data_IF_720839776619
#
_entry.id   IF_720839776619
#
_cell.length_a   1.000
_cell.length_b   1.000
_cell.length_c   1.000
_cell.angle_alpha   90.00
_cell.angle_beta   90.00
_cell.angle_gamma   90.00
#
_symmetry.space_group_name_H-M   'P 1'
#
loop_
_entity.id
_entity.type
_entity.pdbx_description
1 polymer ?
#
# COMPACT_ATOMS: atom_id res chain seq x y z
N UNK A 1 -50.21 17.32 23.20
CA UNK A 1 -48.92 17.38 22.70
C UNK A 1 -48.13 17.23 21.76
N UNK A 2 -47.50 18.03 21.04
CA UNK A 2 -47.11 17.87 19.20
C UNK A 2 -45.47 17.43 20.01
N UNK A 3 -45.25 16.37 20.09
CA UNK A 3 -43.60 16.09 19.55
C UNK A 3 -43.05 16.45 18.50
N UNK A 4 -42.16 17.79 18.45
CA UNK A 4 -41.25 18.36 18.06
C UNK A 4 -40.03 17.39 17.48
N UNK A 5 -40.08 16.61 16.37
CA UNK A 5 -38.80 15.91 15.92
C UNK A 5 -37.82 17.08 15.78
N UNK A 6 -36.53 17.13 16.61
CA UNK A 6 -35.69 18.20 16.15
C UNK A 6 -35.17 17.37 15.13
N UNK A 7 -34.98 17.67 13.79
CA UNK A 7 -34.26 17.45 12.81
C UNK A 7 -32.88 17.35 13.17
N UNK A 8 -31.69 16.58 13.43
CA UNK A 8 -31.01 16.04 13.48
C UNK A 8 -30.11 16.74 12.64
N UNK A 9 -29.05 18.04 13.09
CA UNK A 9 -28.71 18.66 12.04
C UNK A 9 -27.87 17.59 11.19
N UNK A 10 -27.69 18.26 10.02
CA UNK A 10 -27.10 17.31 8.83
C UNK A 10 -25.57 17.22 9.17
N UNK A 11 -24.93 16.55 9.32
CA UNK A 11 -23.18 17.59 9.54
C UNK A 11 -22.54 18.31 8.23
N UNK A 12 -22.74 19.23 8.07
CA UNK A 12 -21.89 20.23 7.50
C UNK A 12 -20.25 20.31 7.40
N UNK A 13 -19.76 19.73 6.78
CA UNK A 13 -18.19 19.43 6.30
C UNK A 13 -17.76 21.06 5.73
N UNK A 14 -17.15 22.08 6.43
CA UNK A 14 -16.41 23.06 6.00
C UNK A 14 -15.21 22.92 5.40
N UNK A 15 -14.65 23.20 4.07
CA UNK A 15 -13.22 23.08 3.62
C UNK A 15 -12.72 24.32 3.85
N UNK A 16 -11.39 23.65 4.05
CA UNK A 16 -10.31 24.84 5.06
C UNK A 16 -9.25 24.27 3.87
N UNK A 17 -8.44 25.18 3.46
CA UNK A 17 -6.99 25.11 2.97
C UNK A 17 -5.91 26.33 3.94
N UNK A 18 -4.46 25.29 4.02
CA UNK A 18 -3.86 26.12 4.61
C UNK A 18 -2.16 25.82 3.55
N UNK A 19 -1.48 26.96 3.66
CA UNK A 19 -0.56 27.15 2.89
C UNK A 19 0.40 26.90 3.97
N UNK A 20 1.61 25.93 3.63
CA UNK A 20 2.69 26.22 4.54
C UNK A 20 3.77 26.72 4.50
N UNK A 21 4.37 27.54 5.10
CA UNK A 21 5.82 28.45 5.13
C UNK A 21 6.75 27.91 5.61
N UNK A 22 6.52 27.40 6.62
CA UNK A 22 7.81 26.22 7.74
C UNK A 22 8.67 25.59 6.40
N UNK A 23 9.99 25.18 6.90
CA UNK A 23 10.53 24.09 6.20
C UNK A 23 10.00 22.81 6.95
N UNK A 24 10.14 21.78 6.38
CA UNK A 24 9.56 20.46 6.91
C UNK A 24 10.53 19.62 6.08
N UNK A 25 10.86 18.28 6.74
CA UNK A 25 11.34 17.27 5.65
C UNK A 25 10.61 15.98 6.09
N UNK A 26 9.54 15.45 7.39
CA UNK A 26 9.04 14.60 7.50
C UNK A 26 7.21 15.11 7.63
N UNK A 27 6.68 13.92 6.91
CA UNK A 27 5.57 14.06 7.06
C UNK A 27 4.46 13.42 7.90
N UNK A 28 3.71 13.41 8.64
CA UNK A 28 2.71 13.08 9.21
C UNK A 28 1.29 13.25 9.13
N UNK A 29 0.48 12.13 8.67
CA UNK A 29 -0.65 12.52 8.10
C UNK A 29 -1.50 11.10 8.67
N UNK A 30 -2.50 11.69 10.30
CA UNK A 30 -3.51 10.79 10.19
C UNK A 30 -4.85 11.81 10.45
N UNK A 31 -5.36 11.09 9.48
CA UNK A 31 -6.93 11.44 9.63
C UNK A 31 -7.90 10.95 10.22
N UNK A 32 -9.37 11.23 10.18
CA UNK A 32 -10.65 10.77 10.44
C UNK A 32 -10.82 9.56 9.86
N UNK A 33 -11.47 8.30 10.79
CA UNK A 33 -11.60 7.07 10.41
C UNK A 33 -12.38 6.93 8.88
N UNK A 34 -12.88 7.50 8.30
CA UNK A 34 -13.36 7.35 7.07
C UNK A 34 -12.81 8.18 6.00
N UNK A 35 -11.45 8.97 6.21
CA UNK A 35 -11.26 9.83 5.10
C UNK A 35 -10.44 9.54 4.14
N UNK A 36 -10.40 9.85 3.05
CA UNK A 36 -9.60 10.04 2.01
C UNK A 36 -8.25 10.33 2.08
N UNK A 37 -7.17 9.95 1.57
CA UNK A 37 -6.01 11.32 2.09
C UNK A 37 -5.42 11.12 0.45
N UNK A 38 -5.33 12.41 0.00
CA UNK A 38 -3.99 11.92 -1.64
C UNK A 38 -3.10 12.77 -1.27
N UNK A 39 -2.00 12.30 -1.30
CA UNK A 39 -0.28 13.31 -1.30
C UNK A 39 -0.38 13.43 -2.93
N UNK A 40 -0.23 14.18 -3.07
CA UNK A 40 0.12 14.74 -5.05
C UNK A 40 1.15 16.20 -4.75
N UNK A 41 1.30 16.05 -6.14
CA UNK A 41 2.60 17.35 -6.50
C UNK A 41 1.74 18.65 -6.50
N UNK A 42 2.30 19.46 -5.83
CA UNK A 42 2.36 21.18 -5.41
C UNK A 42 2.53 21.80 -6.78
N UNK A 43 1.78 22.75 -7.56
CA UNK A 43 1.75 23.30 -8.79
C UNK A 43 3.09 24.56 -8.44
N UNK A 44 3.46 24.40 -7.30
CA UNK A 44 4.54 25.47 -6.62
C UNK A 44 5.43 25.27 -5.93
N UNK A 45 6.10 26.25 -5.15
CA UNK A 45 7.40 25.51 -3.99
C UNK A 45 7.20 25.24 -2.77
N UNK A 46 5.70 25.45 -2.46
CA UNK A 46 5.03 25.39 -1.21
C UNK A 46 4.07 24.36 -0.79
N UNK A 47 4.02 23.85 -0.21
CA UNK A 47 2.62 22.64 0.78
C UNK A 47 1.71 23.57 0.86
N UNK A 48 0.76 22.55 0.33
CA UNK A 48 -0.45 22.68 0.66
C UNK A 48 -1.40 21.86 1.17
N UNK A 49 -2.47 22.25 1.96
CA UNK A 49 -3.11 21.40 2.89
C UNK A 49 -4.43 21.73 2.52
N UNK A 50 -5.42 20.98 1.78
CA UNK A 50 -6.60 20.95 2.03
C UNK A 50 -7.58 19.90 2.89
N UNK A 51 -8.76 20.19 3.50
CA UNK A 51 -9.03 19.23 4.60
C UNK A 51 -10.32 20.28 5.13
N UNK A 52 -11.18 19.28 5.43
CA UNK A 52 -12.48 19.31 5.58
C UNK A 52 -13.19 19.07 7.32
N UNK A 53 -13.53 19.93 7.86
CA UNK A 53 -14.15 20.44 9.38
C UNK A 53 -15.02 19.98 9.46
N UNK A 54 -15.87 19.41 10.94
CA UNK A 54 -17.01 19.44 11.29
C UNK A 54 -17.14 20.19 12.61
N UNK A 55 -18.51 20.07 13.33
CA UNK A 55 -18.15 20.18 14.94
C UNK A 55 -17.92 19.02 15.47
N UNK A 56 -18.16 17.76 14.92
CA UNK A 56 -17.36 16.48 15.80
C UNK A 56 -16.40 16.17 15.23
N UNK A 57 -15.41 16.82 13.89
CA UNK A 57 -14.22 15.85 12.95
C UNK A 57 -13.55 17.75 13.01
N UNK A 58 -12.30 17.49 13.65
CA UNK A 58 -11.81 18.84 13.60
C UNK A 58 -10.20 18.21 13.67
N UNK A 59 -9.38 18.66 12.83
CA UNK A 59 -7.97 19.12 12.25
C UNK A 59 -7.37 19.52 12.44
N UNK A 60 -6.02 19.40 12.76
CA UNK A 60 -4.59 20.24 13.19
C UNK A 60 -4.19 20.17 12.28
N UNK A 61 -3.66 21.09 11.56
CA UNK A 61 -1.87 20.87 10.78
C UNK A 61 -0.84 21.65 11.36
N UNK A 62 0.07 21.52 11.31
CA UNK A 62 1.23 22.10 12.28
C UNK A 62 2.53 21.63 11.99
N UNK A 63 3.52 22.09 12.14
CA UNK A 63 4.89 22.34 11.76
C UNK A 63 5.58 21.94 12.97
N UNK A 64 5.88 20.93 13.16
CA UNK A 64 6.78 20.76 14.78
C UNK A 64 7.78 19.71 14.26
N UNK A 65 9.15 20.21 15.05
CA UNK A 65 10.15 19.21 15.13
C UNK A 65 10.57 18.71 13.48
N UNK A 66 10.97 19.73 12.64
CA UNK A 66 11.20 19.61 11.22
C UNK A 66 9.79 18.34 10.55
N UNK A 67 8.94 18.04 11.00
CA UNK A 67 7.62 17.41 10.22
C UNK A 67 6.31 18.00 10.15
N UNK A 68 5.67 18.28 9.19
CA UNK A 68 4.46 18.60 9.09
C UNK A 68 3.62 17.23 9.51
N UNK A 69 3.31 17.89 10.53
CA UNK A 69 1.90 16.77 11.35
C UNK A 69 0.26 17.26 10.93
N UNK A 70 0.23 16.37 10.44
CA UNK A 70 -1.97 16.78 10.89
C UNK A 70 -2.18 15.37 11.51
N UNK A 71 -2.83 16.01 12.73
CA UNK A 71 -3.60 14.88 13.47
C UNK A 71 -5.57 14.95 13.06
N UNK A 72 -6.28 14.76 13.90
CA UNK A 72 -7.83 14.47 13.68
C UNK A 72 -8.47 13.88 15.21
N UNK A 73 -8.81 15.15 15.89
CA UNK A 73 -10.04 14.87 16.95
C UNK A 73 -11.49 14.17 16.25
N UNK A 74 -11.69 13.35 16.21
CA UNK A 74 -12.63 13.02 15.79
C UNK A 74 -14.13 12.28 16.80
N UNK A 75 -14.77 12.99 17.19
CA UNK A 75 -15.66 12.53 18.70
C UNK A 75 -16.79 12.34 18.27
N UNK A 76 -17.07 11.70 16.69
CA UNK A 76 -18.13 11.38 15.85
C UNK A 76 -18.85 10.03 17.17
N UNK A 77 -20.04 9.50 17.07
CA UNK A 77 -20.70 8.77 17.68
C UNK A 77 -20.76 7.16 16.98
N UNK A 78 -20.62 6.37 17.09
CA UNK A 78 -21.41 5.52 16.18
C UNK A 78 -22.54 5.41 15.83
N UNK A 79 -22.83 5.55 14.41
CA UNK A 79 -24.23 5.92 13.87
C UNK A 79 -24.83 7.06 13.95
N UNK A 80 -24.15 7.65 14.24
CA UNK A 80 -24.09 9.51 13.49
C UNK A 80 -22.93 9.99 12.32
N UNK A 81 -24.35 9.75 10.96
CA UNK A 81 -23.98 10.23 10.04
C UNK A 81 -23.46 8.97 9.07
N UNK A 82 -23.89 7.98 8.52
CA UNK A 82 -23.93 7.81 6.91
C UNK A 82 -24.62 8.71 5.85
N UNK A 83 -24.17 10.07 6.04
CA UNK A 83 -25.02 11.11 4.80
C UNK A 83 -24.52 10.78 3.80
N UNK A 84 -25.22 10.41 2.60
CA UNK A 84 -24.99 10.24 1.67
C UNK A 84 -24.94 12.07 0.85
N UNK A 85 -23.34 12.30 1.07
CA UNK A 85 -22.77 13.70 0.27
C UNK A 85 -21.37 13.81 0.37
N UNK A 86 -20.84 14.19 -0.71
CA UNK A 86 -19.45 13.46 -1.40
C UNK A 86 -18.74 13.64 0.42
N UNK A 87 -18.18 12.35 0.23
CA UNK A 87 -16.92 12.25 1.63
C UNK A 87 -15.93 13.37 1.52
N UNK A 88 -15.60 13.15 2.68
CA UNK A 88 -14.27 14.34 3.06
C UNK A 88 -13.48 14.12 2.98
N UNK A 89 -12.65 14.17 2.55
CA UNK A 89 -10.99 14.17 1.86
C UNK A 89 -10.34 15.25 2.28
N UNK A 90 -8.93 15.04 2.70
CA UNK A 90 -7.45 15.57 2.62
C UNK A 90 -6.78 15.24 1.67
N UNK A 91 -6.62 16.87 0.93
CA UNK A 91 -5.12 16.65 -0.31
C UNK A 91 -3.97 17.44 0.42
N UNK A 92 -3.07 17.03 0.23
CA UNK A 92 -1.58 17.10 1.06
C UNK A 92 -1.11 17.57 -0.43
N UNK A 93 -0.82 18.92 -0.93
CA UNK A 93 0.27 18.78 -2.05
C UNK A 93 1.71 19.29 -1.58
N UNK A 94 2.54 18.87 -1.93
CA UNK A 94 4.07 18.78 -1.31
C UNK A 94 4.78 18.90 -2.86
N UNK A 95 6.01 20.07 -2.88
CA UNK A 95 6.88 20.20 -3.58
C UNK A 95 7.72 19.02 -3.93
N UNK A 96 8.17 19.14 -5.11
CA UNK A 96 9.03 18.16 -5.76
C UNK A 96 10.44 18.34 -4.51
N UNK A 97 10.67 17.58 -4.17
CA UNK A 97 12.09 17.25 -3.01
C UNK A 97 12.56 15.99 -2.46
N UNK A 98 13.86 16.26 -1.58
CA UNK A 98 13.80 14.89 -1.20
C UNK A 98 13.02 15.02 0.45
N UNK A 99 12.25 14.27 1.01
CA UNK A 99 12.18 13.83 2.51
C UNK A 99 13.07 12.59 3.57
N UNK A 100 11.77 13.27 4.37
CA UNK A 100 13.06 12.17 5.94
C UNK A 100 11.77 11.13 6.03
N UNK A 101 10.97 11.06 6.78
CA UNK A 101 9.98 9.80 6.62
C UNK A 101 8.69 10.43 6.46
N UNK A 102 8.31 9.35 5.93
CA UNK A 102 6.36 9.64 5.44
C UNK A 102 5.34 8.92 5.80
N UNK A 103 4.78 9.42 6.74
CA UNK A 103 3.90 8.51 7.13
C UNK A 103 2.46 8.69 6.72
N UNK A 104 1.47 8.21 6.30
CA UNK A 104 -0.07 8.28 6.11
C UNK A 104 -1.16 6.99 6.75
N UNK A 105 -1.65 7.41 7.19
CA UNK A 105 -2.65 6.71 8.33
C UNK A 105 -4.16 7.16 8.41
N UNK A 106 -5.22 5.98 8.64
CA UNK A 106 -6.57 6.07 8.08
C UNK A 106 -7.00 4.88 8.30
N UNK A 107 -8.37 4.61 8.73
CA UNK A 107 -8.51 3.43 9.34
C UNK A 107 -10.07 2.46 7.85
N UNK A 108 -10.73 3.75 7.44
CA UNK A 108 -11.78 3.08 6.42
C UNK A 108 -11.60 4.03 4.91
N UNK A 109 -10.78 5.02 5.16
CA UNK A 109 -10.40 5.97 4.03
C UNK A 109 -9.27 5.09 3.06
N UNK A 110 -9.31 5.80 1.64
CA UNK A 110 -8.27 5.12 0.60
C UNK A 110 -7.26 6.77 1.13
N UNK A 111 -5.87 5.84 1.08
CA UNK A 111 -4.65 6.08 1.05
C UNK A 111 -4.31 6.12 -0.55
N UNK A 112 -3.73 7.37 -1.35
CA UNK A 112 -3.60 7.96 -2.64
C UNK A 112 -2.23 8.39 -2.13
N UNK A 113 -1.03 7.83 -3.08
CA UNK A 113 0.47 8.68 -3.40
C UNK A 113 0.27 8.69 -4.75
N UNK A 114 0.52 9.93 -5.96
CA UNK A 114 0.40 9.87 -7.13
C UNK A 114 1.76 10.57 -7.26
N UNK A 115 2.24 11.29 -6.25
CA UNK A 115 4.03 12.37 -6.48
C UNK A 115 4.89 11.19 -6.61
N UNK A 116 5.77 11.75 -7.82
CA UNK A 116 7.36 11.64 -7.35
C UNK A 116 7.54 11.98 -6.38
N UNK A 117 7.88 10.91 -5.16
CA UNK A 117 8.58 11.10 -4.06
C UNK A 117 10.11 10.29 -3.40
N UNK A 118 10.76 11.08 -2.97
CA UNK A 118 12.24 10.70 -2.44
C UNK A 118 11.96 10.68 -1.15
N UNK A 119 12.21 9.23 -0.18
CA UNK A 119 12.10 9.88 1.17
C UNK A 119 13.28 9.28 1.71
N UNK A 120 13.25 8.68 2.94
CA UNK A 120 14.08 7.95 3.98
C UNK A 120 12.89 6.51 4.13
N UNK A 121 11.71 6.76 4.67
CA UNK A 121 10.82 5.37 4.92
C UNK A 121 9.32 6.33 4.44
N UNK A 122 8.57 5.46 3.68
CA UNK A 122 7.52 5.68 3.32
C UNK A 122 6.60 4.91 4.35
N UNK A 123 5.50 4.82 5.03
CA UNK A 123 4.75 4.03 5.66
C UNK A 123 3.53 4.51 5.45
N UNK A 124 2.70 3.66 5.23
CA UNK A 124 1.32 3.64 5.14
C UNK A 124 0.62 2.62 5.99
N UNK A 125 -0.30 3.02 6.87
CA UNK A 125 -1.26 1.97 7.47
C UNK A 125 -2.85 1.83 7.68
N UNK A 126 -3.84 1.35 6.96
CA UNK A 126 -5.10 1.25 6.67
C UNK A 126 -5.32 -0.01 7.44
N UNK A 127 -6.63 0.09 7.51
CA UNK A 127 -7.42 -0.89 8.09
C UNK A 127 -8.74 -1.61 7.60
N UNK A 128 -9.05 -0.62 6.66
CA UNK A 128 -10.23 -1.49 5.71
C UNK A 128 -10.27 -0.74 4.46
N UNK A 129 -10.13 0.62 4.40
CA UNK A 129 -9.43 1.04 2.78
C UNK A 129 -8.73 0.49 2.25
N UNK A 130 -8.35 1.26 1.22
CA UNK A 130 -7.46 0.80 0.25
C UNK A 130 -5.81 1.60 -0.28
N UNK A 131 -4.97 1.34 -0.66
CA UNK A 131 -3.73 1.95 -0.82
C UNK A 131 -3.12 1.77 -1.81
N UNK A 132 -3.29 2.99 -3.10
CA UNK A 132 -2.57 3.24 -4.08
C UNK A 132 -1.59 3.94 -4.28
N UNK A 133 -0.44 3.43 -4.72
CA UNK A 133 1.06 4.22 -4.40
C UNK A 133 1.84 3.96 -5.39
N UNK A 134 2.04 5.00 -5.85
CA UNK A 134 3.13 5.22 -7.40
C UNK A 134 3.94 6.27 -6.88
N UNK A 135 5.39 5.75 -7.73
CA UNK A 135 6.70 6.47 -8.06
C UNK A 135 7.29 6.75 -6.76
N UNK A 136 7.89 5.77 -6.32
CA UNK A 136 8.11 6.50 -4.55
C UNK A 136 9.62 5.46 -5.26
N UNK A 137 10.70 6.38 -4.36
CA UNK A 137 11.95 5.51 -4.10
C UNK A 137 12.45 6.08 -2.87
N UNK A 138 13.13 4.86 -2.04
CA UNK A 138 12.58 4.91 -0.52
C UNK A 138 14.37 3.83 -0.35
N UNK A 139 14.62 4.08 1.18
CA UNK A 139 15.07 3.14 1.78
C UNK A 139 14.11 1.88 2.07
N UNK A 140 12.76 2.41 2.67
CA UNK A 140 11.98 1.81 3.13
C UNK A 140 10.70 2.09 2.63
N UNK A 141 10.13 0.93 2.44
CA UNK A 141 8.56 1.14 2.09
C UNK A 141 7.85 0.17 2.77
N UNK A 142 7.10 0.43 3.74
CA UNK A 142 6.14 -0.04 4.67
C UNK A 142 4.88 -0.09 4.56
N UNK A 143 3.98 -0.97 4.16
CA UNK A 143 2.51 -0.73 3.96
C UNK A 143 1.95 -2.04 4.54
N UNK A 144 1.12 -1.88 5.33
CA UNK A 144 -0.05 -2.23 6.35
C UNK A 144 -1.34 -2.00 6.27
N UNK A 145 -1.96 -2.91 5.87
CA UNK A 145 -3.60 -3.11 5.94
C UNK A 145 -4.28 -4.26 6.43
N UNK A 146 -5.46 -4.52 7.22
CA UNK A 146 -5.97 -5.59 7.48
C UNK A 146 -7.17 -5.73 6.22
N UNK A 147 -7.79 -5.42 5.37
CA UNK A 147 -8.89 -5.54 4.67
C UNK A 147 -9.26 -4.66 3.63
N UNK A 148 -8.03 -4.54 2.92
CA UNK A 148 -7.61 -3.45 1.89
C UNK A 148 -7.34 -3.76 0.81
N UNK A 149 -7.79 -3.25 -0.41
CA UNK A 149 -6.58 -3.65 -1.45
C UNK A 149 -5.49 -2.74 -1.35
N UNK A 150 -4.15 -3.24 -2.09
CA UNK A 150 -3.33 -2.80 -2.18
C UNK A 150 -2.52 -2.70 -3.77
N UNK A 151 -2.92 -1.43 -4.37
CA UNK A 151 -2.14 -1.53 -5.66
C UNK A 151 -0.77 -0.51 -5.86
N UNK A 152 0.60 -1.12 -5.67
CA UNK A 152 1.72 -0.27 -5.97
C UNK A 152 2.45 -0.67 -7.21
N UNK A 153 2.48 0.57 -7.91
CA UNK A 153 3.51 0.82 -9.15
C UNK A 153 4.50 1.93 -9.04
N UNK A 154 5.77 1.20 -9.74
CA UNK A 154 7.01 2.20 -10.10
C UNK A 154 7.79 2.04 -8.37
N UNK A 155 8.17 1.71 -7.79
CA UNK A 155 8.66 1.35 -6.50
C UNK A 155 9.75 1.03 -6.76
N UNK A 156 11.17 1.80 -6.62
CA UNK A 156 12.75 1.16 -5.80
C UNK A 156 12.54 1.91 -4.66
N UNK A 157 12.97 0.50 -3.75
CA UNK A 157 13.62 0.75 -2.69
C UNK A 157 14.39 -0.24 -1.68
N UNK A 158 15.13 0.06 -1.13
CA UNK A 158 16.25 -1.25 -0.72
C UNK A 158 15.10 -2.36 0.09
N UNK A 159 14.21 -1.62 0.80
CA UNK A 159 12.77 -3.01 1.36
C UNK A 159 11.58 -2.44 1.34
N UNK A 160 10.76 -2.92 0.64
CA UNK A 160 9.57 -3.33 0.32
C UNK A 160 9.15 -4.28 1.24
N UNK A 161 8.11 -3.92 2.21
CA UNK A 161 6.95 -4.61 2.86
C UNK A 161 5.33 -4.65 3.02
N UNK A 162 4.91 -5.03 1.91
CA UNK A 162 3.50 -5.08 2.40
C UNK A 162 2.82 -6.06 3.11
N UNK A 163 1.58 -5.68 3.81
CA UNK A 163 1.21 -6.87 4.67
C UNK A 163 -0.12 -6.54 4.93
N UNK A 164 -1.01 -7.80 4.54
CA UNK A 164 -2.22 -7.71 4.80
C UNK A 164 -2.95 -8.88 5.32
N UNK A 165 -4.34 -8.61 6.10
CA UNK A 165 -5.12 -10.17 6.46
C UNK A 165 -5.77 -10.52 5.48
N UNK A 166 -6.61 -9.71 4.44
CA UNK A 166 -7.41 -10.06 3.82
C UNK A 166 -7.57 -8.60 2.29
N UNK A 167 -7.65 -8.92 1.67
CA UNK A 167 -7.48 -8.25 -0.15
C UNK A 167 -6.59 -8.40 -1.21
N UNK A 168 -6.49 -7.86 -2.10
CA UNK A 168 -6.17 -8.09 -3.54
C UNK A 168 -5.15 -7.40 -3.17
N UNK A 169 -3.83 -7.77 -4.00
CA UNK A 169 -2.47 -6.95 -3.88
C UNK A 169 -2.23 -7.07 -5.13
N UNK A 170 -2.14 -6.03 -5.91
CA UNK A 170 -1.38 -5.56 -7.18
C UNK A 170 -0.60 -4.57 -7.13
N UNK A 171 0.75 -5.82 -7.53
CA UNK A 171 2.06 -4.44 -7.76
C UNK A 171 2.58 -5.18 -8.68
N UNK A 172 3.06 -3.59 -9.51
CA UNK A 172 3.80 -3.51 -10.43
C UNK A 172 5.15 -2.95 -10.82
N UNK A 173 6.38 -3.22 -11.68
CA UNK A 173 7.28 -2.62 -11.48
C UNK A 173 8.19 -2.17 -10.10
N UNK A 174 8.41 -2.94 -9.23
CA UNK A 174 8.34 -3.13 -7.72
C UNK A 174 10.33 -3.68 -7.82
N UNK A 175 11.28 -2.56 -7.40
CA UNK A 175 12.65 -3.58 -7.05
C UNK A 175 13.04 -2.99 -5.84
N UNK A 176 13.74 -4.20 -5.33
CA UNK A 176 14.41 -3.62 -4.16
C UNK A 176 15.32 -4.96 -4.06
N UNK A 177 16.33 -4.38 -2.87
CA UNK A 177 16.81 -5.53 -1.86
C UNK A 177 16.06 -6.89 -1.74
N UNK A 178 15.66 -6.57 -0.98
CA UNK A 178 14.02 -7.56 -0.22
C UNK A 178 12.83 -6.87 -0.46
N UNK A 179 11.92 -7.92 -0.92
CA UNK A 179 10.64 -7.58 -1.38
C UNK A 179 9.61 -8.29 -1.18
N UNK A 180 9.19 -7.93 0.21
CA UNK A 180 8.17 -9.15 0.80
C UNK A 180 6.85 -8.81 0.99
N UNK A 181 6.20 -9.29 -0.17
CA UNK A 181 4.55 -8.74 0.18
C UNK A 181 3.60 -10.51 0.88
N UNK A 182 2.65 -10.08 1.94
CA UNK A 182 2.14 -10.90 2.35
C UNK A 182 0.50 -10.67 2.41
N UNK A 183 -0.30 -11.35 1.51
CA UNK A 183 -1.77 -11.33 1.69
C UNK A 183 -2.43 -12.44 2.40
N UNK A 184 -2.76 -12.28 3.60
CA UNK A 184 -3.80 -13.74 4.44
C UNK A 184 -4.49 -13.82 3.20
N UNK A 185 -5.81 -13.36 3.38
CA UNK A 185 -6.65 -14.02 1.69
C UNK A 185 -6.84 -12.72 0.84
N UNK A 186 -7.03 -13.34 -0.70
CA UNK A 186 -6.83 -12.60 -1.64
C UNK A 186 -5.82 -13.34 -2.93
N UNK A 187 -6.12 -12.42 -3.79
CA UNK A 187 -5.04 -12.87 -5.25
C UNK A 187 -3.77 -11.94 -5.01
N UNK A 188 -2.73 -11.85 -4.91
CA UNK A 188 -1.50 -11.95 -5.37
C UNK A 188 -1.04 -11.45 -6.28
N UNK A 189 -1.16 -10.34 -7.07
CA UNK A 189 -1.00 -9.79 -8.70
C UNK A 189 0.78 -9.31 -8.78
N UNK A 190 1.28 -10.00 -9.41
CA UNK A 190 2.83 -8.78 -9.40
C UNK A 190 3.33 -8.76 -11.16
N UNK A 191 3.98 -7.91 -11.47
CA UNK A 191 4.28 -7.96 -12.66
C UNK A 191 5.92 -7.14 -12.70
N UNK A 192 6.65 -7.39 -13.47
CA UNK A 192 8.10 -6.80 -13.07
C UNK A 192 8.96 -6.48 -12.32
N UNK A 193 9.16 -7.61 -11.05
CA UNK A 193 9.27 -7.80 -9.79
C UNK A 193 10.74 -8.14 -9.64
N UNK A 194 11.32 -6.90 -9.33
CA UNK A 194 12.90 -7.81 -9.13
C UNK A 194 13.26 -7.48 -7.37
N UNK A 195 13.58 -8.70 -6.65
CA UNK A 195 14.25 -8.72 -5.27
C UNK A 195 15.83 -9.36 -5.48
N UNK A 196 16.75 -7.84 -5.76
CA UNK A 196 18.28 -8.44 -5.65
C UNK A 196 18.31 -9.72 -4.76
N UNK A 197 18.45 -9.70 -3.68
CA UNK A 197 18.69 -10.30 -2.36
C UNK A 197 17.23 -11.22 -2.33
N UNK A 198 16.54 -11.54 -1.70
CA UNK A 198 15.68 -11.89 -1.07
C UNK A 198 13.78 -11.19 -1.91
N UNK A 199 12.88 -12.15 -2.39
CA UNK A 199 11.68 -12.30 -2.57
C UNK A 199 10.64 -13.30 -1.83
N UNK A 200 9.95 -12.44 -1.61
CA UNK A 200 8.63 -13.19 -0.29
C UNK A 200 7.35 -12.97 -0.76
N UNK A 201 6.62 -13.94 -1.41
CA UNK A 201 5.15 -13.62 -1.79
C UNK A 201 4.60 -15.06 -1.24
N UNK A 202 3.64 -14.45 0.16
CA UNK A 202 3.00 -15.53 0.77
C UNK A 202 1.59 -14.72 0.75
N UNK A 203 0.45 -15.93 0.47
CA UNK A 203 -0.90 -15.95 1.11
C UNK A 203 -1.26 -17.24 2.01
N UNK A 204 -2.25 -17.01 2.50
CA UNK A 204 -3.22 -18.12 3.48
C UNK A 204 -4.05 -18.77 2.34
N UNK A 205 -4.60 -18.33 2.04
CA UNK A 205 -5.89 -18.68 0.62
C UNK A 205 -5.46 -17.42 -0.48
N UNK A 206 -5.32 -17.78 -1.39
CA UNK A 206 -5.35 -16.92 -2.48
C UNK A 206 -4.40 -17.48 -3.80
N UNK A 207 -4.15 -17.38 -4.99
CA UNK A 207 -3.91 -17.42 -5.61
C UNK A 207 -2.65 -16.65 -6.17
N UNK A 208 -1.26 -16.82 -6.25
CA UNK A 208 -0.39 -15.96 -6.50
C UNK A 208 0.16 -16.55 -8.32
N UNK A 209 0.29 -14.99 -8.47
CA UNK A 209 0.43 -14.55 -10.01
C UNK A 209 1.22 -13.40 -10.13
N UNK A 210 2.79 -13.91 -10.74
CA UNK A 210 3.54 -13.35 -10.91
C UNK A 210 4.26 -12.91 -12.20
N UNK A 211 4.14 -12.46 -12.92
CA UNK A 211 4.86 -12.19 -14.19
C UNK A 211 6.16 -11.58 -14.15
N UNK A 212 7.01 -11.78 -14.84
CA UNK A 212 8.21 -11.03 -14.98
C UNK A 212 9.43 -11.03 -14.04
N UNK A 213 9.00 -11.82 -13.34
CA UNK A 213 9.93 -11.60 -11.54
C UNK A 213 11.46 -11.92 -12.40
N UNK A 214 12.25 -11.28 -10.90
CA UNK A 214 13.64 -11.42 -10.96
C UNK A 214 13.93 -11.29 -9.78
N UNK A 215 15.30 -12.01 -9.18
CA UNK A 215 15.77 -12.04 -7.69
C UNK A 215 16.83 -13.27 -7.50
N UNK A 216 17.56 -13.25 -6.88
CA UNK A 216 18.72 -14.38 -5.89
C UNK A 216 17.70 -15.24 -5.43
N UNK A 217 17.13 -14.99 -4.18
CA UNK A 217 16.22 -15.53 -3.19
C UNK A 217 14.94 -15.55 -3.57
N UNK A 218 14.02 -16.70 -4.19
CA UNK A 218 12.29 -16.16 -3.95
C UNK A 218 11.39 -17.22 -3.52
N UNK A 219 10.76 -16.63 -2.88
CA UNK A 219 10.01 -17.98 -1.98
C UNK A 219 8.58 -17.49 -2.19
N UNK A 220 7.58 -18.33 -2.93
CA UNK A 220 6.42 -18.21 -3.08
C UNK A 220 5.27 -19.61 -2.22
N UNK A 221 4.87 -18.98 -1.41
CA UNK A 221 4.08 -19.76 -0.58
C UNK A 221 2.51 -19.32 -0.19
N UNK A 222 1.69 -20.36 -0.69
CA UNK A 222 0.30 -20.71 -0.45
C UNK A 222 -0.44 -21.97 0.56
N UNK A 223 -1.14 -21.80 1.58
CA UNK A 223 -2.11 -23.18 2.21
C UNK A 223 -2.79 -23.59 0.93
N UNK A 224 -3.53 -22.59 0.65
CA UNK A 224 -4.70 -22.90 -0.20
C UNK A 224 -4.67 -21.89 -1.95
N UNK A 225 -4.30 -22.03 -2.86
CA UNK A 225 -4.56 -21.36 -4.84
C UNK A 225 -3.51 -21.86 -4.65
N UNK A 226 -3.36 -21.05 -6.34
CA UNK A 226 -2.38 -21.67 -7.19
C UNK A 226 -1.45 -20.83 -7.28
N UNK A 227 -0.16 -21.36 -8.00
CA UNK A 227 0.96 -20.42 -8.25
C UNK A 227 1.35 -20.44 -9.66
N UNK A 228 1.30 -19.30 -10.24
CA UNK A 228 1.72 -19.08 -11.72
C UNK A 228 2.77 -17.91 -11.55
N UNK A 229 3.70 -18.35 -12.55
CA UNK A 229 4.82 -17.96 -12.02
C UNK A 229 5.93 -17.48 -13.74
N UNK A 230 6.26 -16.35 -13.87
CA UNK A 230 7.05 -16.44 -15.26
C UNK A 230 8.74 -15.60 -14.77
N UNK A 231 9.76 -16.05 -15.01
CA UNK A 231 10.85 -15.58 -14.49
C UNK A 231 11.93 -14.99 -15.77
N UNK A 232 12.28 -13.95 -15.33
CA UNK A 232 13.57 -13.32 -16.49
C UNK A 232 14.66 -13.73 -16.63
N UNK A 233 14.95 -14.64 -15.59
CA UNK A 233 16.19 -15.30 -15.89
C UNK A 233 15.84 -17.22 -15.22
N UNK A 234 16.86 -17.67 -15.50
CA UNK A 234 17.18 -19.23 -14.89
C UNK A 234 17.31 -19.61 -13.19
N UNK A 235 16.64 -20.27 -12.68
CA UNK A 235 16.55 -20.26 -11.37
C UNK A 235 16.65 -21.97 -11.61
N UNK A 236 17.16 -22.29 -10.14
CA UNK A 236 16.85 -23.59 -9.62
C UNK A 236 15.85 -23.54 -8.40
N UNK A 237 14.80 -24.51 -9.11
CA UNK A 237 13.78 -25.03 -8.44
C UNK A 237 13.67 -25.96 -7.23
N UNK A 238 12.84 -25.41 -6.35
CA UNK A 238 12.26 -26.37 -5.19
C UNK A 238 10.75 -26.40 -4.60
N UNK A 239 10.14 -27.02 -5.91
CA UNK A 239 8.70 -27.01 -5.62
C UNK A 239 7.87 -28.24 -4.71
N UNK A 240 7.38 -28.01 -3.60
CA UNK A 240 6.28 -29.13 -2.97
C UNK A 240 4.79 -28.23 -3.26
N UNK A 241 4.21 -29.27 -3.52
CA UNK A 241 2.88 -29.23 -3.65
C UNK A 241 2.38 -30.62 -3.33
N UNK A 242 1.10 -30.68 -2.10
CA UNK A 242 0.91 -31.76 -1.75
C UNK A 242 -0.23 -32.13 -2.21
N UNK A 243 -0.68 -31.55 -3.23
CA UNK A 243 -1.93 -31.85 -4.01
C UNK A 243 -2.47 -30.68 -5.10
N UNK A 244 -1.68 -31.39 -6.63
CA UNK A 244 -2.46 -30.56 -7.20
C UNK A 244 -0.84 -31.20 -8.50
N UNK A 245 -1.75 -30.48 -9.76
CA UNK A 245 -0.54 -30.57 -10.80
C UNK A 245 0.91 -29.26 -10.36
N UNK A 246 1.77 -30.03 -10.98
CA UNK A 246 3.28 -29.35 -10.96
C UNK A 246 4.11 -29.33 -12.07
N UNK A 247 3.38 -27.92 -12.66
CA UNK A 247 4.34 -27.66 -14.68
C UNK A 247 5.56 -26.81 -14.13
N UNK A 248 6.60 -27.41 -14.34
CA UNK A 248 8.27 -26.50 -14.26
C UNK A 248 9.01 -26.71 -15.15
N UNK A 249 9.70 -25.55 -15.32
CA UNK A 249 10.86 -25.98 -16.70
C UNK A 249 11.84 -26.51 -15.91
N UNK A 250 12.87 -27.43 -16.47
CA UNK A 250 14.05 -28.67 -15.99
C UNK A 250 14.63 -27.30 -15.33
N UNK A 251 14.72 -27.91 -13.90
CA UNK A 251 15.80 -26.96 -13.27
C UNK A 251 17.41 -27.23 -13.67
N UNK A 252 17.65 -25.50 -13.51
CA UNK A 252 18.79 -25.52 -13.44
C UNK A 252 19.64 -25.77 -12.55
N UNK A 253 20.35 -27.04 -11.77
CA UNK A 253 20.66 -27.16 -10.94
C UNK A 253 22.37 -26.71 -9.92
N UNK A 254 22.99 -25.96 -11.11
CA UNK A 254 24.19 -25.27 -11.42
C UNK A 254 23.98 -23.70 -10.79
N UNK A 255 22.43 -23.03 -10.76
CA UNK A 255 22.23 -21.58 -10.60
C UNK A 255 22.21 -21.32 -9.29
N UNK A 256 23.01 -20.40 -8.97
CA UNK A 256 23.19 -19.90 -7.67
C UNK A 256 21.73 -19.37 -7.23
N UNK A 257 20.69 -18.76 -8.30
CA UNK A 257 19.24 -18.25 -8.04
C UNK A 257 18.33 -18.96 -7.82
N UNK A 258 18.10 -19.53 -6.51
CA UNK A 258 17.03 -20.13 -6.13
C UNK A 258 15.08 -19.67 -6.04
N UNK A 259 14.76 -20.60 -6.30
CA UNK A 259 13.07 -20.17 -6.36
C UNK A 259 12.81 -21.23 -5.51
N UNK A 260 11.53 -21.11 -4.23
CA UNK A 260 11.00 -22.05 -3.36
C UNK A 260 9.87 -21.72 -3.65
N UNK A 261 9.30 -22.91 -3.71
CA UNK A 261 7.25 -22.60 -4.14
C UNK A 261 6.81 -23.72 -3.23
N UNK A 262 5.75 -23.12 -2.30
CA UNK A 262 5.24 -24.01 -1.22
C UNK A 262 3.64 -24.09 -1.43
N UNK A 263 2.97 -25.19 -1.65
CA UNK A 263 1.32 -25.30 -1.50
C UNK A 263 1.14 -26.34 -0.68
N UNK A 264 0.05 -26.57 -0.11
CA UNK A 264 -0.64 -27.37 0.67
C UNK A 264 -1.45 -28.06 -0.49
N UNK A 265 -2.44 -26.95 -1.29
CA UNK A 265 -3.42 -27.46 -2.27
C UNK A 265 -3.43 -26.61 -2.91
N UNK A 266 -3.33 -26.71 -4.70
CA UNK A 266 -3.07 -25.79 -5.52
C UNK A 266 -2.12 -26.36 -7.01
N UNK A 267 -2.68 -26.10 -8.02
CA UNK A 267 -1.26 -25.88 -8.99
C UNK A 267 -0.29 -25.22 -9.33
N UNK A 268 1.00 -25.07 -9.67
CA UNK A 268 1.88 -24.45 -9.93
C UNK A 268 2.49 -24.74 -11.20
N UNK A 269 2.64 -23.43 -11.56
CA UNK A 269 3.01 -23.50 -13.39
C UNK A 269 4.08 -22.28 -13.28
N UNK A 270 4.85 -22.54 -13.34
CA UNK A 270 6.34 -22.08 -13.75
C UNK A 270 7.06 -21.99 -15.57
N UNK A 271 7.03 -20.87 -15.71
CA UNK A 271 7.66 -20.42 -17.08
C UNK A 271 8.59 -19.79 -17.42
N UNK A 272 9.43 -19.33 -18.51
CA UNK A 272 9.89 -18.64 -18.22
C UNK A 272 9.58 -17.10 -19.28
N UNK A 273 9.71 -15.81 -19.58
CA UNK A 273 9.46 -15.03 -20.12
C UNK A 273 9.72 -15.31 -21.77
N UNK A 274 9.11 -15.27 -22.69
CA UNK A 274 9.72 -15.40 -24.19
C UNK A 274 10.57 -14.36 -24.43
N UNK A 275 11.48 -14.84 -24.75
CA UNK A 275 12.85 -13.82 -25.02
C UNK A 275 12.32 -13.69 -27.00
#
# INVERSE_FOLDING_TARGET
MKEEKKAKAKNSYTEKEMTITEKFRDINIQVADDMDVKLVESDDDKCHVTYFDSPDVIHSVTVQDDALVMTCADNRTFGSDMGFGDDPYVVVSIPEGEYGDISMTSKTGTLVSSVQISCGTFEVTEVNGGAYLSNITAENVNVVTDSGEVTMASVDADRVKVNGSSGDFSIMNVHGDNVIISAGKGLLEGYNIKAAKVGQFMTSSGDINVDACDGHMLWFATESGNVDISFLSEKRFLVNSKSGEVDIPEPHMANENKCIVDTASGDVQIKYVDR
#
